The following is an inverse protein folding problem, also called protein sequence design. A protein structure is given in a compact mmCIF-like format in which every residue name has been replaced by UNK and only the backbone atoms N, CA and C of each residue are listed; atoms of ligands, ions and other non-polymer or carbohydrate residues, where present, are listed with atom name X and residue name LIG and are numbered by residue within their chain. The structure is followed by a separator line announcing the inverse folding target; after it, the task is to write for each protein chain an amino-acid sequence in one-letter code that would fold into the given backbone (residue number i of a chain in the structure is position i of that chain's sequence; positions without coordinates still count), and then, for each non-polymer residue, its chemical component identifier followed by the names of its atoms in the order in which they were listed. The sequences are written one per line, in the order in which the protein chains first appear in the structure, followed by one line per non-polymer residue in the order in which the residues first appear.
data_IF_898236796257
#
_entry.id   IF_898236796257
#
_cell.length_a   1.000
_cell.length_b   1.000
_cell.length_c   1.000
_cell.angle_alpha   90.00
_cell.angle_beta   90.00
_cell.angle_gamma   90.00
#
_symmetry.space_group_name_H-M   'P 1'
#
loop_
_entity.id
_entity.type
_entity.pdbx_description
1 polymer ?
#
# COMPACT_ATOMS: atom_id res chain seq x y z
N UNK A 1 17.42 8.30 61.15
CA UNK A 1 18.34 7.82 60.52
C UNK A 1 18.33 6.46 59.63
N UNK A 2 17.84 6.83 58.12
CA UNK A 2 17.85 5.33 57.36
C UNK A 2 18.34 5.77 56.19
N UNK A 3 19.77 5.07 56.09
CA UNK A 3 20.41 5.35 55.01
C UNK A 3 19.75 4.96 53.55
N UNK A 4 20.03 5.65 52.87
CA UNK A 4 18.88 5.08 51.25
C UNK A 4 20.11 4.71 49.94
N UNK A 5 19.52 3.76 49.97
CA UNK A 5 20.43 2.64 49.22
C UNK A 5 20.10 3.20 47.91
N UNK A 6 20.24 4.23 47.38
CA UNK A 6 20.21 4.32 45.91
C UNK A 6 21.84 4.24 44.75
N UNK A 7 21.94 3.30 44.54
CA UNK A 7 22.78 2.80 43.32
C UNK A 7 22.66 1.33 42.57
N UNK A 8 21.51 0.83 42.49
CA UNK A 8 21.47 -0.57 42.16
C UNK A 8 20.86 -0.18 40.69
N UNK A 9 19.50 0.72 40.67
CA UNK A 9 18.69 1.06 39.17
C UNK A 9 18.97 1.38 38.29
N UNK A 10 20.96 2.35 38.39
CA UNK A 10 21.29 3.01 37.30
C UNK A 10 21.69 1.86 36.53
N UNK A 11 22.36 1.29 37.42
CA UNK A 11 23.32 0.38 36.33
C UNK A 11 22.95 -0.27 34.86
N UNK A 12 21.47 -1.10 35.20
CA UNK A 12 20.63 -1.70 34.80
C UNK A 12 20.37 -0.94 33.49
N UNK A 13 20.44 0.46 33.35
CA UNK A 13 19.85 1.21 32.19
C UNK A 13 20.76 1.21 31.31
N UNK A 14 22.23 1.61 31.85
CA UNK A 14 23.54 1.66 30.58
C UNK A 14 23.96 0.08 29.83
N UNK A 15 23.56 -0.43 30.16
CA UNK A 15 23.70 -2.06 29.73
C UNK A 15 22.61 -2.60 28.28
N UNK A 16 21.69 -1.32 28.28
CA UNK A 16 20.97 -1.52 27.09
C UNK A 16 21.19 -0.63 26.03
N UNK A 17 22.38 0.16 26.11
CA UNK A 17 22.71 0.53 24.98
C UNK A 17 24.22 0.32 24.14
N UNK A 18 24.38 -0.94 24.56
CA UNK A 18 25.61 -1.43 23.49
C UNK A 18 25.04 -2.83 22.76
N UNK A 19 24.50 -2.50 21.42
CA UNK A 19 23.64 -3.43 20.49
C UNK A 19 25.60 -3.34 19.76
N UNK A 20 26.18 -4.38 19.62
CA UNK A 20 27.18 -4.40 18.98
C UNK A 20 27.12 -4.61 17.37
N UNK A 21 27.07 -3.39 16.49
CA UNK A 21 26.52 -3.67 15.34
C UNK A 21 27.24 -4.55 14.60
N UNK A 22 26.53 -5.29 14.56
CA UNK A 22 27.19 -6.27 13.36
C UNK A 22 27.49 -5.71 11.92
N UNK A 23 28.97 -5.94 11.17
CA UNK A 23 29.08 -5.71 10.32
C UNK A 23 28.72 -6.16 9.35
N UNK A 24 27.69 -6.12 8.53
CA UNK A 24 26.89 -6.99 7.60
C UNK A 24 27.48 -7.24 6.25
N UNK A 25 28.22 -8.52 5.90
CA UNK A 25 29.41 -8.53 5.23
C UNK A 25 28.33 -8.38 4.06
N UNK A 26 28.51 -7.87 3.36
CA UNK A 26 28.63 -8.08 1.66
C UNK A 26 28.35 -8.67 0.95
N UNK A 27 27.80 -9.98 0.59
CA UNK A 27 28.43 -10.66 -0.05
C UNK A 27 29.22 -10.35 -1.31
N UNK A 28 30.05 -11.00 -1.94
CA UNK A 28 30.62 -10.38 -3.04
C UNK A 28 29.69 -10.46 -4.21
N UNK A 29 29.37 -9.61 -4.93
CA UNK A 29 28.36 -9.13 -6.16
C UNK A 29 28.41 -10.53 -7.00
N UNK A 30 28.06 -11.25 -6.90
CA UNK A 30 27.86 -12.47 -7.91
C UNK A 30 27.86 -12.06 -9.37
N UNK A 31 28.77 -12.08 -10.11
CA UNK A 31 28.84 -11.85 -11.37
C UNK A 31 27.48 -12.38 -12.36
N UNK A 32 26.49 -11.73 -12.66
CA UNK A 32 26.13 -11.87 -13.26
C UNK A 32 26.29 -12.05 -14.34
N UNK A 33 25.98 -13.54 -14.77
CA UNK A 33 26.13 -14.04 -15.65
C UNK A 33 24.91 -13.80 -17.26
N UNK A 34 25.93 -13.12 -18.40
CA UNK A 34 24.75 -12.97 -19.27
C UNK A 34 23.63 -13.98 -19.64
N UNK A 35 22.26 -13.13 -19.14
CA UNK A 35 21.23 -14.60 -19.73
C UNK A 35 21.40 -14.17 -21.11
N UNK A 36 22.17 -15.69 -21.50
CA UNK A 36 21.88 -16.35 -23.04
C UNK A 36 20.25 -16.53 -22.92
N UNK A 37 19.93 -15.29 -24.13
CA UNK A 37 18.76 -15.40 -24.60
C UNK A 37 18.11 -17.10 -25.11
N UNK A 38 18.22 -17.82 -24.36
CA UNK A 38 17.87 -19.57 -24.89
C UNK A 38 16.32 -19.52 -25.18
N UNK A 39 15.91 -19.06 -26.32
CA UNK A 39 14.25 -19.11 -26.73
C UNK A 39 13.50 -20.47 -26.02
N UNK A 40 13.87 -21.68 -25.23
CA UNK A 40 13.67 -22.64 -24.99
C UNK A 40 14.17 -23.12 -23.05
N UNK A 41 13.50 -22.32 -22.24
CA UNK A 41 13.95 -23.02 -20.95
C UNK A 41 11.79 -23.75 -20.35
N UNK A 42 11.95 -24.25 -19.64
CA UNK A 42 10.78 -24.97 -19.75
C UNK A 42 9.82 -23.50 -18.57
N UNK A 43 8.93 -22.82 -19.25
CA UNK A 43 9.20 -20.97 -19.48
C UNK A 43 7.81 -21.04 -18.85
N UNK A 44 7.65 -20.01 -17.89
CA UNK A 44 6.88 -19.61 -17.67
C UNK A 44 6.28 -18.69 -19.33
N UNK A 45 4.96 -19.18 -19.74
CA UNK A 45 4.41 -18.67 -20.83
C UNK A 45 3.95 -17.55 -20.48
N UNK A 46 4.37 -16.51 -20.81
CA UNK A 46 3.83 -14.84 -20.35
C UNK A 46 2.90 -14.56 -21.11
N UNK A 47 2.76 -15.38 -22.58
CA UNK A 47 1.41 -14.89 -23.08
C UNK A 47 0.28 -15.03 -22.40
N UNK A 48 0.44 -16.39 -22.12
CA UNK A 48 -0.85 -17.35 -20.86
C UNK A 48 -1.38 -16.97 -20.21
N UNK A 49 -0.04 -15.89 -19.08
CA UNK A 49 -0.05 -15.16 -17.91
C UNK A 49 -1.13 -14.41 -18.29
N UNK A 50 -0.58 -13.19 -19.73
CA UNK A 50 -1.25 -12.35 -19.60
C UNK A 50 -2.98 -12.09 -20.31
N UNK A 51 -2.89 -12.80 -20.81
CA UNK A 51 -4.16 -13.46 -21.37
C UNK A 51 -4.97 -14.02 -20.26
N UNK A 52 -4.65 -14.75 -19.57
CA UNK A 52 -5.20 -15.19 -18.14
C UNK A 52 -6.04 -13.98 -17.22
N UNK A 53 -4.81 -13.37 -16.79
CA UNK A 53 -5.03 -12.07 -16.32
C UNK A 53 -5.94 -10.83 -16.68
N UNK A 54 -5.72 -10.55 -18.14
CA UNK A 54 -6.93 -9.75 -18.66
C UNK A 54 -8.29 -9.89 -18.80
N UNK A 55 -8.90 -11.35 -19.04
CA UNK A 55 -9.82 -11.92 -19.04
C UNK A 55 -10.58 -11.67 -17.55
N UNK A 56 -10.05 -12.29 -16.34
CA UNK A 56 -10.40 -12.12 -15.40
C UNK A 56 -10.20 -10.31 -15.17
N UNK A 57 -9.28 -9.19 -15.67
CA UNK A 57 -9.58 -7.96 -15.06
C UNK A 57 -11.03 -7.20 -15.90
N UNK A 58 -11.34 -7.97 -16.85
CA UNK A 58 -12.36 -7.90 -17.78
C UNK A 58 -14.01 -7.91 -17.06
N UNK A 59 -14.08 -9.12 -16.40
CA UNK A 59 -15.00 -9.83 -15.43
C UNK A 59 -15.21 -9.20 -14.15
N UNK A 60 -14.31 -8.52 -13.72
CA UNK A 60 -14.08 -7.99 -12.11
C UNK A 60 -14.33 -6.43 -12.56
N UNK A 61 -14.19 -5.80 -13.89
CA UNK A 61 -14.46 -4.44 -14.55
C UNK A 61 -16.21 -4.72 -14.18
N UNK A 62 -16.37 -5.72 -15.40
CA UNK A 62 -17.64 -5.92 -15.31
C UNK A 62 -18.54 -5.96 -13.78
N UNK A 63 -18.47 -6.96 -13.11
CA UNK A 63 -18.89 -7.10 -11.69
C UNK A 63 -18.99 -5.77 -11.21
N UNK A 64 -17.83 -5.13 -10.53
CA UNK A 64 -17.62 -3.86 -10.27
C UNK A 64 -18.65 -2.84 -10.87
N UNK A 65 -18.41 -2.87 -12.14
CA UNK A 65 -20.14 -1.80 -13.00
C UNK A 65 -21.66 -2.26 -11.99
N UNK A 66 -21.33 -3.65 -11.94
CA UNK A 66 -23.16 -4.00 -11.74
C UNK A 66 -22.84 -3.88 -9.83
N UNK A 67 -21.97 -3.88 -9.44
CA UNK A 67 -21.87 -3.62 -7.49
C UNK A 67 -21.56 -2.48 -7.28
N UNK A 68 -21.40 -1.53 -7.98
CA UNK A 68 -20.72 0.22 -7.72
C UNK A 68 -22.01 0.99 -7.96
N UNK A 69 -21.95 1.83 -7.13
CA UNK A 69 -23.25 2.96 -7.07
C UNK A 69 -22.27 4.25 -8.00
N UNK A 70 -22.35 5.23 -8.66
CA UNK A 70 -21.89 6.56 -8.53
C UNK A 70 -23.03 7.25 -8.20
N UNK A 71 -22.77 7.99 -6.92
CA UNK A 71 -23.78 8.88 -7.08
C UNK A 71 -22.98 10.65 -7.63
N UNK A 72 -23.62 11.48 -8.29
CA UNK A 72 -23.37 12.69 -8.33
C UNK A 72 -24.46 14.11 -7.71
N UNK A 73 -23.83 14.63 -6.69
CA UNK A 73 -25.03 15.32 -6.01
C UNK A 73 -24.47 17.37 -5.83
N UNK A 74 -24.80 17.61 -6.58
CA UNK A 74 -24.88 19.36 -6.37
C UNK A 74 -25.94 20.21 -5.57
N UNK A 75 -25.38 20.33 -4.15
CA UNK A 75 -26.30 21.50 -3.13
C UNK A 75 -25.90 22.80 -3.59
N UNK A 76 -27.09 23.86 -3.96
CA UNK A 76 -26.83 24.89 -3.99
C UNK A 76 -27.57 25.60 -3.25
N UNK A 77 -26.94 27.12 -2.06
CA UNK A 77 -27.45 27.80 -1.47
C UNK A 77 -28.15 29.11 -2.45
N UNK A 78 -29.38 29.50 -2.39
CA UNK A 78 -30.34 30.29 -3.18
C UNK A 78 -29.98 31.65 -2.18
N UNK A 79 -29.86 32.87 -3.09
CA UNK A 79 -29.88 34.07 -2.14
C UNK A 79 -31.33 34.65 -1.95
N UNK A 80 -31.69 35.43 -1.79
CA UNK A 80 -33.13 36.51 -1.57
C UNK A 80 -33.40 36.26 -3.19
N UNK A 81 -32.87 36.55 -4.00
CA UNK A 81 -32.49 36.92 -5.48
C UNK A 81 -33.18 35.72 -6.47
N UNK A 82 -32.97 34.84 -5.70
CA UNK A 82 -32.42 33.72 -6.89
C UNK A 82 -31.37 32.97 -7.48
N UNK A 83 -30.45 34.10 -6.64
CA UNK A 83 -29.09 33.91 -7.18
C UNK A 83 -28.37 32.65 -6.43
N UNK A 84 -27.55 32.19 -7.23
CA UNK A 84 -26.31 31.09 -6.42
C UNK A 84 -25.48 31.64 -5.62
N UNK A 85 -25.88 31.80 -4.09
CA UNK A 85 -24.62 32.45 -3.19
C UNK A 85 -23.64 31.29 -2.55
N UNK A 86 -24.06 30.19 -3.05
CA UNK A 86 -22.73 28.44 -2.69
C UNK A 86 -23.59 27.70 -3.30
N UNK A 87 -22.38 26.95 -3.73
CA UNK A 87 -22.47 25.31 -4.65
C UNK A 87 -21.29 24.83 -3.74
N UNK A 88 -22.06 23.33 -2.77
CA UNK A 88 -21.45 22.23 -2.66
C UNK A 88 -21.64 21.04 -3.51
N UNK A 89 -20.36 20.46 -4.24
CA UNK A 89 -20.46 19.20 -4.97
C UNK A 89 -19.79 18.21 -4.31
N UNK A 90 -20.51 17.07 -4.65
CA UNK A 90 -20.01 16.15 -3.97
C UNK A 90 -20.05 14.76 -5.16
N UNK A 91 -18.92 14.10 -5.40
CA UNK A 91 -19.36 12.75 -6.22
C UNK A 91 -18.83 11.89 -5.29
N UNK A 92 -19.71 10.81 -5.11
CA UNK A 92 -19.24 9.76 -4.39
C UNK A 92 -19.29 8.18 -5.02
N UNK A 93 -18.76 7.54 -4.71
CA UNK A 93 -18.75 6.09 -5.24
C UNK A 93 -18.63 4.57 -3.98
N UNK A 94 -20.11 4.12 -4.16
CA UNK A 94 -20.38 3.12 -3.36
C UNK A 94 -20.21 1.75 -4.34
N UNK A 95 -19.59 0.92 -3.42
CA UNK A 95 -19.15 -0.32 -3.78
C UNK A 95 -19.65 -1.64 -2.73
N UNK A 96 -20.47 -2.22 -3.34
CA UNK A 96 -20.84 -3.20 -2.43
C UNK A 96 -20.16 -4.77 -2.30
N UNK A 97 -19.86 -5.02 -0.95
CA UNK A 97 -19.42 -6.13 -0.89
C UNK A 97 -20.03 -7.20 -0.18
N UNK A 98 -20.33 -8.43 -0.05
CA UNK A 98 -20.96 -9.47 0.67
C UNK A 98 -20.42 -9.67 1.91
#
# INVERSE_FOLDING_TARGET
MKRFHLPAFLAFIIALLFVPARAQQVPPAAKVAPMAAGNNAAGVDVERIVRAFTAKETEFRQALNQYSFKRDAVIQTLGMGGQISGEYHRVSRFIFAE
#
